data_IF_133510546662
#
_entry.id   IF_133510546662
#
_cell.length_a   1.000
_cell.length_b   1.000
_cell.length_c   1.000
_cell.angle_alpha   90.00
_cell.angle_beta   90.00
_cell.angle_gamma   90.00
#
_symmetry.space_group_name_H-M   'P 1'
#
loop_
_entity.id
_entity.type
_entity.pdbx_description
1 polymer ?
#
# COMPACT_ATOMS: atom_id res chain seq x y z
N UNK A 1 -2.81 12.39 -12.83
CA UNK A 1 -2.58 11.67 -13.99
C UNK A 1 -3.75 11.89 -14.81
N UNK A 2 -3.37 12.47 -15.93
CA UNK A 2 -4.45 12.48 -17.24
C UNK A 2 -5.06 11.29 -17.84
N UNK A 3 -6.24 11.02 -18.37
CA UNK A 3 -6.17 9.57 -19.16
C UNK A 3 -5.39 9.43 -20.21
N UNK A 4 -4.68 10.36 -20.91
CA UNK A 4 -3.68 10.39 -21.71
C UNK A 4 -2.29 9.95 -21.38
N UNK A 5 -1.83 10.42 -19.50
CA UNK A 5 -0.81 9.61 -18.91
C UNK A 5 -0.45 8.27 -18.58
N UNK A 6 -2.14 7.65 -18.65
CA UNK A 6 -2.11 6.47 -18.64
C UNK A 6 -2.17 5.36 -19.92
N UNK A 7 -2.10 5.72 -20.86
CA UNK A 7 -2.02 4.70 -22.31
C UNK A 7 -0.15 4.74 -22.54
N UNK A 8 0.47 5.49 -22.04
CA UNK A 8 1.96 4.86 -21.34
C UNK A 8 2.43 4.94 -20.01
N UNK A 9 1.69 4.28 -19.31
CA UNK A 9 1.91 4.13 -18.28
C UNK A 9 2.24 1.89 -18.02
N UNK A 10 3.14 1.93 -17.64
CA UNK A 10 3.88 0.52 -17.53
C UNK A 10 4.60 0.49 -16.11
N UNK A 11 3.94 -0.53 -15.52
CA UNK A 11 3.63 -0.41 -13.37
C UNK A 11 5.20 -1.16 -13.73
N UNK A 12 6.28 -1.84 -14.32
CA UNK A 12 7.76 -2.51 -14.30
C UNK A 12 8.78 -1.44 -14.45
N UNK A 13 8.43 -0.25 -14.99
CA UNK A 13 8.85 1.17 -15.67
C UNK A 13 9.39 1.79 -14.06
N UNK A 14 10.09 1.87 -13.64
CA UNK A 14 10.88 3.08 -12.68
C UNK A 14 10.44 3.95 -12.61
N UNK A 15 10.82 4.93 -14.21
CA UNK A 15 9.58 6.25 -13.97
C UNK A 15 8.16 6.05 -13.46
N UNK A 16 7.36 5.40 -14.17
CA UNK A 16 6.25 5.27 -14.18
C UNK A 16 5.65 4.99 -12.57
N UNK A 17 6.21 3.83 -11.95
CA UNK A 17 6.49 3.56 -10.55
C UNK A 17 6.41 5.09 -10.00
N UNK A 18 7.85 5.94 -10.03
CA UNK A 18 7.89 6.54 -8.80
C UNK A 18 6.73 7.81 -9.20
N UNK A 19 6.57 8.35 -10.79
CA UNK A 19 5.20 8.98 -10.66
C UNK A 19 4.21 8.62 -9.97
N UNK A 20 3.68 6.78 -9.92
CA UNK A 20 2.47 6.84 -8.81
C UNK A 20 2.90 6.80 -7.45
N UNK A 21 4.18 6.36 -7.57
CA UNK A 21 4.41 6.81 -5.76
C UNK A 21 4.24 7.83 -5.34
N UNK A 22 5.15 9.03 -5.93
CA UNK A 22 4.57 10.04 -5.85
C UNK A 22 3.17 11.09 -5.85
N UNK A 23 2.20 10.25 -6.46
CA UNK A 23 0.59 10.66 -6.12
C UNK A 23 0.24 9.86 -4.67
N UNK A 24 0.61 8.62 -4.70
CA UNK A 24 0.31 8.20 -2.93
C UNK A 24 0.69 8.58 -1.88
N UNK A 25 1.71 9.39 -2.17
CA UNK A 25 2.77 10.26 -1.07
C UNK A 25 1.77 11.01 -1.34
N UNK A 26 1.48 11.86 -1.53
CA UNK A 26 0.69 12.93 -1.92
C UNK A 26 -0.83 12.79 -1.04
N UNK A 27 -1.29 11.76 -1.26
CA UNK A 27 -2.56 11.34 -0.36
C UNK A 27 -2.33 10.66 0.89
N UNK A 28 -1.36 9.94 1.03
CA UNK A 28 -0.75 9.40 2.16
C UNK A 28 -0.74 10.64 3.00
N UNK A 29 -0.09 11.52 2.94
CA UNK A 29 0.85 12.91 3.81
C UNK A 29 -0.70 13.40 4.12
N UNK A 30 -2.44 13.30 3.63
CA UNK A 30 -2.96 14.00 4.14
C UNK A 30 -3.77 12.92 5.39
N UNK A 31 -3.29 11.74 5.04
CA UNK A 31 -3.87 10.98 6.09
C UNK A 31 -3.60 11.34 7.74
N UNK A 32 -4.43 11.23 8.89
CA UNK A 32 -4.11 11.36 10.06
C UNK A 32 -3.23 10.50 10.41
N UNK A 33 -2.44 10.44 11.83
CA UNK A 33 -1.19 9.55 12.24
C UNK A 33 -1.35 8.11 12.38
N UNK A 34 -2.59 7.89 12.89
CA UNK A 34 -3.07 6.34 13.11
C UNK A 34 -3.19 5.81 11.88
N UNK A 35 -4.36 5.83 10.51
CA UNK A 35 -4.09 5.48 9.55
C UNK A 35 -2.69 5.44 8.82
N UNK A 36 -2.12 6.62 8.73
CA UNK A 36 -0.54 6.32 8.03
C UNK A 36 -0.19 5.09 8.62
N UNK A 37 0.14 5.21 9.91
CA UNK A 37 0.45 3.88 10.81
C UNK A 37 0.08 2.53 9.72
N UNK A 38 -0.91 2.63 10.15
CA UNK A 38 -1.79 1.02 9.46
C UNK A 38 -1.55 1.16 8.37
N UNK A 39 -1.10 1.87 7.29
CA UNK A 39 -1.05 1.60 5.99
C UNK A 39 0.47 0.93 6.11
N UNK A 40 1.58 1.19 6.84
CA UNK A 40 2.77 1.13 6.95
C UNK A 40 2.91 -0.39 7.73
N UNK A 41 1.60 -0.71 8.55
CA UNK A 41 1.93 -2.00 9.30
C UNK A 41 1.38 -3.30 8.35
N UNK A 42 0.21 -2.48 7.42
CA UNK A 42 -0.21 -3.23 6.29
C UNK A 42 1.03 -3.52 5.39
N UNK A 43 1.40 -2.83 5.23
CA UNK A 43 2.64 -3.26 3.94
C UNK A 43 3.58 -4.01 4.40
N UNK A 44 4.35 -3.81 5.98
CA UNK A 44 4.63 -4.60 6.41
C UNK A 44 4.33 -6.45 6.70
N UNK A 45 3.38 -6.29 7.16
CA UNK A 45 2.78 -7.38 7.53
C UNK A 45 3.01 -8.20 5.99
N UNK A 46 2.34 -7.89 4.74
CA UNK A 46 2.40 -8.50 3.59
C UNK A 46 3.74 -8.74 3.28
N UNK A 47 4.83 -7.93 3.34
CA UNK A 47 6.54 -8.23 3.18
C UNK A 47 6.78 -9.57 3.80
N UNK A 48 6.39 -9.68 5.24
CA UNK A 48 6.62 -10.17 6.39
C UNK A 48 6.40 -11.75 6.02
N UNK A 49 4.95 -12.11 5.63
CA UNK A 49 4.07 -13.47 5.47
C UNK A 49 4.52 -14.05 4.39
N UNK A 50 4.68 -12.95 3.14
CA UNK A 50 5.38 -13.68 1.99
C UNK A 50 4.10 -13.74 1.14
N UNK A 51 3.04 -13.66 1.36
CA UNK A 51 1.31 -14.46 0.92
C UNK A 51 0.89 -12.99 0.06
N UNK A 52 1.50 -12.21 -0.87
CA UNK A 52 1.71 -11.05 -1.91
C UNK A 52 0.29 -11.50 -2.32
N UNK A 53 -0.10 -12.87 -3.32
CA UNK A 53 -1.25 -12.59 -4.04
C UNK A 53 -2.46 -12.47 -3.22
N UNK A 54 -2.39 -13.32 -1.72
CA UNK A 54 -3.40 -12.90 -1.06
C UNK A 54 -3.69 -11.59 -0.52
N UNK A 55 -3.02 -10.84 -0.19
CA UNK A 55 -2.98 -9.52 0.18
C UNK A 55 -2.66 -8.14 -0.63
N UNK A 56 -2.39 -8.39 -1.68
CA UNK A 56 -1.72 -7.66 -2.91
C UNK A 56 -2.72 -6.65 -3.03
N UNK A 57 -4.21 -7.02 -3.23
CA UNK A 57 -5.12 -5.76 -3.38
C UNK A 57 -6.12 -5.05 -2.11
N UNK A 58 -5.35 -4.98 -1.24
CA UNK A 58 -5.68 -4.39 -0.09
C UNK A 58 -4.93 -3.16 0.21
N UNK A 59 -3.31 -3.29 -0.61
CA UNK A 59 -2.69 -1.96 0.05
C UNK A 59 -2.30 -1.36 -1.31
N UNK A 60 -2.56 -1.54 -2.78
CA UNK A 60 -2.92 -1.41 -3.75
C UNK A 60 -3.90 -1.16 -4.72
N UNK A 61 -3.85 0.20 -4.98
CA UNK A 61 -5.81 0.11 -5.65
C UNK A 61 -5.90 -0.56 -7.03
N UNK A 62 -7.23 -1.28 -6.30
CA UNK A 62 -7.52 -2.20 -7.26
C UNK A 62 -7.80 -2.27 -8.47
N UNK A 63 -7.67 -0.84 -8.93
CA UNK A 63 -7.81 -0.41 -10.34
C UNK A 63 -6.23 -0.30 -11.24
N UNK A 64 -5.79 -1.41 -10.87
CA UNK A 64 -4.65 -1.20 -11.73
C UNK A 64 -3.96 -2.63 -11.70
N UNK A 65 -4.23 -3.13 -13.00
CA UNK A 65 -4.09 -4.50 -13.67
C UNK A 65 -2.57 -4.95 -13.14
N UNK A 66 -2.33 -5.27 -11.81
CA UNK A 66 -1.19 -5.78 -11.35
C UNK A 66 -0.67 -6.82 -10.97
N UNK A 67 -1.35 -7.93 -11.51
CA UNK A 67 -0.77 -9.42 -11.99
C UNK A 67 0.46 -9.35 -13.13
N UNK A 68 0.57 -7.75 -13.74
CA UNK A 68 1.75 -7.56 -14.02
C UNK A 68 2.84 -7.40 -13.18
N UNK A 69 2.76 -6.97 -12.30
CA UNK A 69 4.31 -6.61 -11.22
C UNK A 69 4.77 -7.86 -11.04
N UNK A 70 6.24 -7.49 -11.53
CA UNK A 70 7.04 -8.76 -11.81
C UNK A 70 7.65 -8.93 -10.34
N UNK A 71 8.04 -8.06 -9.76
CA UNK A 71 8.69 -7.86 -8.21
C UNK A 71 7.76 -7.60 -7.07
N UNK A 72 6.58 -7.91 -6.84
CA UNK A 72 5.80 -7.62 -5.87
C UNK A 72 6.62 -7.08 -4.34
N UNK A 73 7.55 -8.11 -3.91
CA UNK A 73 8.45 -7.69 -2.84
C UNK A 73 9.44 -6.45 -2.93
N UNK A 74 9.61 -6.30 -4.06
CA UNK A 74 10.55 -5.19 -4.23
C UNK A 74 9.56 -3.93 -5.10
N UNK A 75 8.40 -3.64 -5.39
CA UNK A 75 7.41 -2.82 -5.25
C UNK A 75 6.73 -2.41 -3.77
N UNK A 76 6.44 -3.56 -2.74
CA UNK A 76 6.28 -2.58 -1.63
C UNK A 76 7.60 -2.00 -0.71
N UNK A 77 8.59 -2.80 -0.88
CA UNK A 77 9.64 -2.04 -0.04
C UNK A 77 9.79 -0.75 -0.64
N UNK A 78 9.95 -0.24 -2.09
CA UNK A 78 9.93 0.71 -2.62
C UNK A 78 9.07 1.93 -2.23
N UNK A 79 7.73 1.21 -2.41
CA UNK A 79 6.67 2.03 -1.64
C UNK A 79 6.24 2.69 -0.42
N UNK A 80 7.08 1.02 0.72
CA UNK A 80 7.38 1.61 2.34
C UNK A 80 8.29 2.53 2.25
N UNK A 81 9.15 2.80 1.29
CA UNK A 81 10.18 3.71 1.68
C UNK A 81 9.76 4.90 1.48
N UNK A 82 9.04 4.95 -0.21
CA UNK A 82 8.48 6.46 -0.20
C UNK A 82 7.79 7.01 0.83
N UNK A 83 6.91 6.25 1.36
CA UNK A 83 5.75 6.57 2.41
C UNK A 83 6.46 6.80 3.53
N UNK A 84 7.11 6.18 4.29
CA UNK A 84 7.97 6.39 5.34
C UNK A 84 9.16 6.79 5.69
N UNK A 85 10.36 7.39 4.74
CA UNK A 85 11.57 7.62 4.22
C UNK A 85 12.39 7.03 4.88
N UNK A 86 12.24 5.98 4.97
CA UNK A 86 13.19 4.80 5.27
C UNK A 86 12.56 3.41 5.01
N UNK A 87 13.50 2.38 5.05
CA UNK A 87 13.46 0.92 4.97
C UNK A 87 12.40 0.13 5.78
N UNK A 88 11.85 -0.83 5.11
CA UNK A 88 10.75 -1.60 6.25
C UNK A 88 11.67 -2.56 7.00
N UNK A 89 11.52 -2.33 8.29
CA UNK A 89 11.94 -3.30 9.03
C UNK A 89 11.97 -4.63 8.94
N UNK A 90 12.46 -5.80 9.21
CA UNK A 90 12.52 -6.91 8.99
C UNK A 90 11.79 -7.30 10.27
N UNK A 91 10.56 -7.47 10.02
CA UNK A 91 9.71 -8.47 11.23
C UNK A 91 9.46 -9.46 10.47
N UNK A 92 9.49 -10.42 11.80
CA UNK A 92 8.63 -11.44 11.24
C UNK A 92 7.29 -11.50 12.24
N UNK A 93 6.65 -11.06 11.43
CA UNK A 93 4.88 -11.58 12.12
C UNK A 93 4.67 -13.02 12.03
N UNK A 94 4.65 -13.46 13.05
CA UNK A 94 4.71 -15.17 13.44
C UNK A 94 3.11 -15.36 13.31
N UNK A 95 3.04 -16.83 12.88
CA UNK A 95 1.38 -17.24 11.88
C UNK A 95 0.27 -16.95 12.69
N UNK A 96 0.42 -16.14 13.73
CA UNK A 96 -1.26 -16.07 14.38
C UNK A 96 -1.45 -14.63 13.91
N UNK A 97 -0.96 -13.61 13.05
CA UNK A 97 -1.03 -12.47 12.92
C UNK A 97 -2.32 -12.04 11.82
N UNK A 98 -3.15 -11.53 11.82
CA UNK A 98 -4.36 -11.68 10.45
C UNK A 98 -4.55 -9.93 9.89
N UNK A 99 -4.37 -9.68 8.95
CA UNK A 99 -4.98 -8.12 7.80
C UNK A 99 -6.45 -7.94 8.46
N UNK A 100 -6.63 -7.66 9.59
CA UNK A 100 -8.07 -6.37 9.16
C UNK A 100 -8.06 -5.70 8.53
N UNK A 101 -9.60 -5.95 7.14
CA UNK A 101 -9.69 -4.65 6.53
C UNK A 101 -10.67 -4.28 6.74
N UNK A 102 -11.66 -3.99 7.70
CA UNK A 102 -12.79 -3.79 7.97
C UNK A 102 -12.74 -2.13 8.23
N UNK A 103 -13.26 -1.84 7.15
CA UNK A 103 -13.47 -0.33 7.92
C UNK A 103 -14.50 -0.20 9.12
N UNK A 104 -14.34 0.31 10.29
CA UNK A 104 -14.95 0.73 11.81
C UNK A 104 -16.42 1.32 11.02
N UNK A 105 -17.55 0.50 11.51
CA UNK A 105 -18.45 1.78 11.71
C UNK A 105 -18.26 2.75 11.89
N UNK A 106 -19.49 3.66 11.07
CA UNK A 106 -19.14 4.91 11.66
C UNK A 106 -19.80 5.24 13.23
N UNK A 107 -18.72 5.15 13.98
CA UNK A 107 -18.89 5.61 15.49
C UNK A 107 -18.95 6.87 15.68
N UNK A 108 -20.24 7.32 15.70
CA UNK A 108 -20.82 8.10 17.52
C UNK A 108 -22.11 8.37 17.08
N UNK A 109 -23.14 7.67 17.11
CA UNK A 109 -24.61 7.87 17.43
C UNK A 109 -24.76 8.29 18.83
N UNK A 110 -24.88 9.45 18.88
CA UNK A 110 -24.80 10.28 20.62
C UNK A 110 -26.65 9.72 20.56
N UNK A 111 -27.15 9.25 21.79
CA UNK A 111 -27.91 8.71 22.32
C UNK A 111 -29.00 9.93 22.23
N UNK A 112 -30.66 9.88 22.09
CA UNK A 112 -31.27 10.13 23.10
C UNK A 112 -32.09 9.08 23.30
#
# INVERSE_FOLDING_TARGET
>A
MSDDDLDEFYINEESCRARLFDAMKADFDRFGPVSKQRVLEAIEFILSSGQFEKFWGYVVPQSVPLDEVEDKPGYLRALYEKLSGHAPPMCDFGPDVELVSTISPPGIDIRE
#
